data_IF_670450179388
#
_entry.id   IF_670450179388
#
_cell.length_a   1.000
_cell.length_b   1.000
_cell.length_c   1.000
_cell.angle_alpha   90.00
_cell.angle_beta   90.00
_cell.angle_gamma   90.00
#
_symmetry.space_group_name_H-M   'P 1'
#
loop_
_entity.id
_entity.type
_entity.pdbx_description
1 polymer ?
#
# COMPACT_ATOMS: atom_id res chain seq x y z
N UNK A 1 -6.08 60.42 -6.80
CA UNK A 1 -5.78 58.86 -7.67
C UNK A 1 -5.37 58.96 -8.66
N UNK A 2 -4.20 58.72 -9.40
CA UNK A 2 -3.81 58.06 -10.42
C UNK A 2 -4.56 57.64 -11.35
N UNK A 3 -5.18 57.67 -12.48
CA UNK A 3 -5.75 56.25 -13.00
C UNK A 3 -5.05 55.42 -13.97
N UNK A 4 -4.68 54.39 -13.23
CA UNK A 4 -4.20 53.10 -13.97
C UNK A 4 -4.55 53.05 -15.74
N UNK A 5 -3.48 53.46 -16.59
CA UNK A 5 -3.46 52.83 -17.98
C UNK A 5 -3.52 51.55 -18.20
N UNK A 6 -4.29 50.90 -18.67
CA UNK A 6 -4.32 49.68 -19.32
C UNK A 6 -3.91 49.61 -20.42
N UNK A 7 -2.41 48.80 -20.62
CA UNK A 7 -2.05 48.69 -21.89
C UNK A 7 -2.13 47.23 -21.97
N UNK A 8 -2.80 46.64 -23.19
CA UNK A 8 -2.63 45.24 -23.28
C UNK A 8 -1.54 45.33 -24.57
N UNK A 9 -0.63 44.43 -24.29
CA UNK A 9 0.60 43.69 -24.51
C UNK A 9 -0.15 42.61 -26.10
N UNK A 10 0.67 43.37 -26.86
CA UNK A 10 0.23 42.62 -28.09
C UNK A 10 0.64 40.95 -28.29
N UNK A 11 -0.50 40.06 -28.30
CA UNK A 11 0.18 39.11 -28.25
C UNK A 11 -0.25 38.00 -27.04
N UNK A 12 -0.39 38.68 -25.70
CA UNK A 12 -0.74 37.95 -24.69
C UNK A 12 -2.20 37.34 -24.60
N UNK A 13 -3.05 37.24 -26.12
CA UNK A 13 -4.11 36.40 -26.51
C UNK A 13 -3.27 35.09 -26.22
N UNK A 14 -2.21 34.71 -27.19
CA UNK A 14 -1.88 33.52 -27.17
C UNK A 14 -1.98 32.43 -25.86
N UNK A 15 -1.25 33.66 -25.06
CA UNK A 15 -0.75 32.72 -23.70
C UNK A 15 -2.30 32.24 -22.89
N UNK A 16 -3.45 32.81 -23.00
CA UNK A 16 -4.83 32.73 -22.56
C UNK A 16 -5.63 31.93 -23.58
N UNK A 17 -5.16 31.06 -24.40
CA UNK A 17 -5.82 30.45 -25.75
C UNK A 17 -6.14 29.18 -24.57
N UNK A 18 -8.14 28.82 -24.68
CA UNK A 18 -8.31 27.92 -23.94
C UNK A 18 -7.77 26.84 -24.54
N UNK A 19 -6.77 25.70 -23.96
CA UNK A 19 -6.51 24.97 -24.72
C UNK A 19 -7.81 23.55 -24.34
N UNK A 20 -8.31 23.67 -25.23
CA UNK A 20 -9.74 22.41 -25.17
C UNK A 20 -8.94 20.88 -25.57
N UNK A 21 -8.03 20.13 -24.56
CA UNK A 21 -7.55 19.29 -25.57
C UNK A 21 -8.71 18.40 -26.25
N UNK A 22 -9.26 18.11 -27.18
CA UNK A 22 -9.47 17.15 -28.18
C UNK A 22 -9.80 16.05 -27.06
N UNK A 23 -11.20 15.90 -26.83
CA UNK A 23 -11.61 14.36 -26.05
C UNK A 23 -11.40 13.31 -27.18
N UNK A 24 -10.02 12.99 -27.23
CA UNK A 24 -10.30 11.75 -28.83
C UNK A 24 -11.46 10.67 -27.87
N UNK A 25 -12.21 10.52 -27.96
CA UNK A 25 -13.38 9.23 -27.85
C UNK A 25 -13.73 8.05 -28.65
N UNK A 26 -12.27 7.97 -29.13
CA UNK A 26 -11.85 6.43 -30.03
C UNK A 26 -10.91 6.46 -28.97
N UNK A 27 -10.33 6.27 -28.25
CA UNK A 27 -9.53 5.13 -27.38
C UNK A 27 -10.05 4.44 -26.43
N UNK A 28 -11.09 4.62 -25.98
CA UNK A 28 -12.19 3.66 -24.73
C UNK A 28 -12.41 2.19 -25.35
N UNK A 29 -12.14 2.04 -26.53
CA UNK A 29 -12.75 0.29 -27.11
C UNK A 29 -11.41 -0.53 -27.34
N UNK A 30 -10.22 0.33 -27.26
CA UNK A 30 -9.25 -0.44 -27.75
C UNK A 30 -8.22 -1.08 -26.59
N UNK A 31 -8.55 -0.48 -25.40
CA UNK A 31 -8.13 -0.74 -23.96
C UNK A 31 -8.96 -1.86 -23.49
N UNK A 32 -9.34 -2.86 -24.11
CA UNK A 32 -10.35 -3.74 -23.74
C UNK A 32 -9.54 -5.37 -24.42
N UNK A 33 -8.53 -5.56 -24.75
CA UNK A 33 -8.05 -6.83 -25.25
C UNK A 33 -7.37 -7.10 -25.04
N UNK A 34 -6.52 -6.89 -24.12
CA UNK A 34 -4.98 -7.76 -23.97
C UNK A 34 -4.24 -6.75 -23.03
N UNK A 35 -5.35 -6.89 -21.73
CA UNK A 35 -4.38 -7.69 -20.55
C UNK A 35 -4.80 -9.00 -19.82
N UNK A 36 -4.27 -9.96 -20.49
CA UNK A 36 -4.39 -11.25 -19.56
C UNK A 36 -3.58 -10.93 -18.96
N UNK A 37 -4.02 -10.45 -17.68
CA UNK A 37 -3.33 -10.72 -16.44
C UNK A 37 -3.41 -11.84 -16.13
N UNK A 38 -2.68 -12.37 -15.61
CA UNK A 38 -2.49 -13.65 -15.77
C UNK A 38 -3.46 -13.98 -14.23
N UNK A 39 -4.37 -14.61 -14.58
CA UNK A 39 -5.67 -14.44 -13.49
C UNK A 39 -4.98 -14.78 -12.27
N UNK A 40 -5.24 -13.40 -11.43
CA UNK A 40 -5.38 -12.93 -10.23
C UNK A 40 -5.93 -14.01 -9.20
N UNK A 41 -5.16 -15.09 -9.27
CA UNK A 41 -5.80 -15.78 -8.01
C UNK A 41 -6.09 -15.11 -7.14
N UNK A 42 -7.71 -15.06 -6.54
CA UNK A 42 -8.49 -14.14 -6.10
C UNK A 42 -8.52 -15.36 -4.76
N UNK A 43 -7.24 -15.51 -4.00
CA UNK A 43 -6.87 -16.30 -3.15
C UNK A 43 -7.83 -14.99 -2.40
N UNK A 44 -9.41 -16.26 -1.76
CA UNK A 44 -10.50 -15.82 -1.09
C UNK A 44 -9.53 -15.30 -0.12
N UNK A 45 -9.58 -14.13 0.59
CA UNK A 45 -8.65 -13.55 1.84
C UNK A 45 -9.57 -13.86 2.60
N UNK A 46 -9.88 -14.96 3.82
CA UNK A 46 -10.51 -15.19 4.51
C UNK A 46 -9.73 -14.48 5.85
N UNK A 47 -10.56 -13.56 6.02
CA UNK A 47 -9.97 -12.66 7.07
C UNK A 47 -10.63 -13.13 8.45
N UNK A 48 -9.51 -13.78 9.47
CA UNK A 48 -9.92 -13.91 10.51
C UNK A 48 -9.66 -13.39 11.21
N UNK A 49 -10.24 -13.37 12.36
CA UNK A 49 -9.88 -11.73 13.42
C UNK A 49 -9.52 -12.85 14.14
N UNK A 50 -8.32 -12.37 15.37
CA UNK A 50 -7.75 -12.68 16.11
C UNK A 50 -7.52 -11.63 17.20
N UNK A 51 -8.26 -11.82 18.24
CA UNK A 51 -7.58 -11.19 19.97
C UNK A 51 -6.11 -11.63 20.25
N UNK A 52 -5.02 -10.29 20.46
CA UNK A 52 -3.97 -10.59 20.64
C UNK A 52 -3.98 -9.51 21.83
N UNK A 53 -3.17 -9.40 23.10
CA UNK A 53 -2.80 -8.96 23.97
C UNK A 53 -1.46 -8.05 24.04
N UNK A 54 -1.07 -6.66 24.66
CA UNK A 54 -0.22 -6.08 23.67
C UNK A 54 1.24 -6.31 23.98
N UNK A 55 1.23 -7.78 24.97
CA UNK A 55 2.89 -8.56 24.96
C UNK A 55 2.74 -9.26 24.16
N UNK A 56 1.85 -9.77 23.48
CA UNK A 56 1.58 -11.20 21.96
C UNK A 56 1.98 -10.24 21.10
N UNK A 57 1.18 -8.49 21.12
CA UNK A 57 1.57 -8.01 19.45
C UNK A 57 3.21 -7.63 19.65
N UNK A 58 3.38 -7.04 20.48
CA UNK A 58 5.23 -6.73 20.96
C UNK A 58 6.21 -7.98 21.11
N UNK A 59 5.77 -9.55 21.08
CA UNK A 59 6.53 -10.46 20.35
C UNK A 59 6.58 -10.77 19.29
N UNK A 60 5.12 -10.70 18.31
CA UNK A 60 5.38 -10.76 17.25
C UNK A 60 6.00 -9.88 16.10
N UNK A 61 5.99 -8.21 16.90
CA UNK A 61 6.80 -7.38 15.96
C UNK A 61 8.27 -7.61 16.33
N UNK A 62 8.56 -8.27 17.19
CA UNK A 62 10.30 -8.21 17.90
C UNK A 62 10.44 -9.76 16.54
N UNK A 63 9.82 -10.52 16.48
CA UNK A 63 9.78 -11.84 15.35
C UNK A 63 9.80 -11.30 13.79
N UNK A 64 8.86 -10.39 14.06
CA UNK A 64 9.29 -9.66 12.48
C UNK A 64 10.11 -8.80 12.00
N UNK A 65 10.82 -8.44 12.91
CA UNK A 65 12.20 -7.36 13.17
C UNK A 65 13.20 -8.34 13.32
N UNK A 66 13.05 -9.69 13.47
CA UNK A 66 14.27 -10.59 13.24
C UNK A 66 14.56 -11.34 12.20
N UNK A 67 12.92 -11.67 11.27
CA UNK A 67 13.07 -11.98 9.98
C UNK A 67 13.63 -11.05 8.74
N UNK A 68 13.32 -10.17 9.47
CA UNK A 68 13.99 -8.51 8.21
C UNK A 68 14.74 -8.59 8.33
N UNK A 69 15.70 -8.25 9.48
CA UNK A 69 16.92 -8.14 9.48
C UNK A 69 17.59 -9.16 10.55
N UNK A 70 18.17 -10.42 9.51
CA UNK A 70 18.61 -11.24 10.47
C UNK A 70 20.26 -11.41 10.61
N UNK A 71 20.77 -10.27 9.18
CA UNK A 71 22.06 -9.85 9.65
C UNK A 71 22.50 -8.92 11.13
N UNK A 72 21.49 -8.61 11.67
CA UNK A 72 21.51 -7.99 12.41
C UNK A 72 22.54 -8.84 13.85
N UNK A 73 23.45 -8.49 14.73
CA UNK A 73 23.23 -8.93 15.81
C UNK A 73 22.54 -9.20 16.70
N UNK A 74 21.92 -9.98 17.45
CA UNK A 74 21.25 -9.70 18.55
C UNK A 74 21.26 -10.72 19.60
N UNK A 75 21.36 -10.67 20.93
CA UNK A 75 20.89 -11.41 22.06
C UNK A 75 20.59 -12.36 21.60
N UNK A 76 20.99 -13.71 22.23
CA UNK A 76 19.73 -14.90 22.10
C UNK A 76 18.70 -14.78 22.90
N UNK A 77 17.51 -14.93 22.38
CA UNK A 77 16.36 -14.54 23.10
C UNK A 77 16.40 -15.69 24.28
N UNK A 78 15.75 -15.09 25.31
CA UNK A 78 15.18 -15.99 26.29
C UNK A 78 14.23 -17.38 26.27
N UNK A 79 14.77 -18.21 26.84
CA UNK A 79 13.79 -19.61 26.51
C UNK A 79 12.12 -19.22 26.97
N UNK A 80 12.08 -18.73 27.92
CA UNK A 80 10.58 -18.13 28.32
C UNK A 80 10.09 -17.18 26.80
N UNK A 81 10.65 -16.51 26.39
CA UNK A 81 10.51 -16.21 24.85
C UNK A 81 10.39 -17.07 24.01
N UNK A 82 11.01 -17.69 23.93
CA UNK A 82 10.72 -18.78 22.45
C UNK A 82 9.12 -19.46 22.88
N UNK A 83 8.87 -19.99 24.16
CA UNK A 83 7.78 -20.84 23.91
C UNK A 83 5.88 -19.83 24.49
N UNK A 84 6.41 -18.25 24.14
CA UNK A 84 5.60 -17.72 24.51
C UNK A 84 5.59 -17.29 22.71
N UNK A 85 6.44 -17.51 21.99
CA UNK A 85 6.11 -17.72 20.41
C UNK A 85 5.89 -18.70 20.08
N UNK A 86 6.04 -19.68 20.50
CA UNK A 86 5.83 -21.09 19.65
C UNK A 86 4.30 -21.13 20.44
N UNK A 87 3.49 -20.79 21.26
CA UNK A 87 1.81 -20.96 21.95
C UNK A 87 1.58 -19.66 20.85
N UNK A 88 2.08 -18.22 20.72
CA UNK A 88 1.36 -17.70 19.61
C UNK A 88 1.24 -18.36 18.40
N UNK A 89 2.22 -18.64 17.93
CA UNK A 89 2.64 -19.78 16.56
C UNK A 89 1.11 -20.64 16.62
N UNK A 90 1.37 -21.59 17.82
CA UNK A 90 -0.20 -22.43 17.59
C UNK A 90 -1.34 -21.94 17.48
N UNK A 91 -1.74 -20.77 18.10
CA UNK A 91 -2.91 -19.83 18.20
C UNK A 91 -3.31 -19.68 17.01
N UNK A 92 -2.39 -18.74 15.91
CA UNK A 92 -2.71 -18.29 14.49
C UNK A 92 -2.76 -19.77 13.86
N UNK A 93 -1.95 -21.05 13.82
CA UNK A 93 -3.06 -22.04 13.51
C UNK A 93 -3.61 -22.64 13.59
N UNK A 94 -4.09 -23.13 14.88
CA UNK A 94 -5.18 -22.97 15.21
C UNK A 94 -6.51 -22.72 14.09
N UNK A 95 -6.11 -21.08 14.35
CA UNK A 95 -7.54 -20.16 13.79
C UNK A 95 -7.59 -20.83 12.32
N UNK A 96 -5.95 -20.56 11.47
CA UNK A 96 -5.94 -20.73 9.93
C UNK A 96 -6.50 -21.94 9.63
N UNK A 97 -6.30 -23.23 10.67
CA UNK A 97 -7.07 -24.63 9.95
C UNK A 97 -8.28 -24.75 10.16
N UNK A 98 -9.50 -23.73 10.89
CA UNK A 98 -10.86 -23.35 11.24
C UNK A 98 -11.35 -22.84 9.68
#
# INVERSE_FOLDING_TARGET
>A
MPTFKRVALVGSEDLFRPTRPEVVTDTDDVIKETVDRPGKVVKEVVYKTLNFTLEEIDLLLEAVQTAKYPERPRAKPALDRFDSLDALRLKIQEVLEQ
#
